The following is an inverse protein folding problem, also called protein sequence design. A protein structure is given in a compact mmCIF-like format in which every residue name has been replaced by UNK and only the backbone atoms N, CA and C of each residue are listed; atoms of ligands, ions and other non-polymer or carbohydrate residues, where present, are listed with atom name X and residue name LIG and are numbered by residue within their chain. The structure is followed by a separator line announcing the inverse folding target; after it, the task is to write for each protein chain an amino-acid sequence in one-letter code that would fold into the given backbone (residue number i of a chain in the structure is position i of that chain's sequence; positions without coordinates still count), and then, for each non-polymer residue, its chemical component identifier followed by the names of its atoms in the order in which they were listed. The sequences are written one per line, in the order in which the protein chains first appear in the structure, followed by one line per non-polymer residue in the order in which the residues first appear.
data_IF_941984493153
#
_entry.id   IF_941984493153
#
_cell.length_a   1.000
_cell.length_b   1.000
_cell.length_c   1.000
_cell.angle_alpha   90.00
_cell.angle_beta   90.00
_cell.angle_gamma   90.00
#
_symmetry.space_group_name_H-M   'P 1'
#
loop_
_entity.id
_entity.type
_entity.pdbx_description
1 polymer ?
#
# COMPACT_ATOMS: atom_id res chain seq x y z
N UNK A 1 0.03 12.12 22.98
CA UNK A 1 1.36 11.51 21.83
C UNK A 1 0.76 11.67 20.17
N UNK A 2 0.77 12.72 19.57
CA UNK A 2 0.49 12.29 17.96
C UNK A 2 1.34 11.60 17.50
N UNK A 3 0.17 10.28 16.98
CA UNK A 3 1.31 9.16 16.13
C UNK A 3 1.94 9.85 14.95
N UNK A 4 2.74 9.59 14.60
CA UNK A 4 3.45 9.80 13.11
C UNK A 4 3.77 8.75 12.14
N UNK A 5 3.21 8.70 11.08
CA UNK A 5 3.48 7.48 10.47
C UNK A 5 4.91 7.58 9.45
N UNK A 6 5.91 6.74 10.14
CA UNK A 6 7.72 6.93 9.66
C UNK A 6 7.27 6.08 8.38
N UNK A 7 8.19 5.81 7.61
CA UNK A 7 8.53 4.84 6.34
C UNK A 7 10.32 4.70 6.84
N UNK A 8 10.81 3.61 7.03
CA UNK A 8 12.15 3.49 6.44
C UNK A 8 12.30 2.64 4.93
N UNK A 9 12.85 3.08 4.27
CA UNK A 9 13.47 2.90 3.20
C UNK A 9 14.76 2.16 3.06
N UNK A 10 15.01 0.79 2.66
CA UNK A 10 15.92 -0.41 2.72
C UNK A 10 16.62 0.14 1.14
N UNK A 11 17.68 0.53 1.21
CA UNK A 11 18.77 0.24 -0.49
C UNK A 11 19.66 -0.90 -0.25
N UNK A 12 19.44 -1.80 -1.05
CA UNK A 12 20.55 -2.67 -1.08
C UNK A 12 21.06 -3.21 -2.55
N UNK A 13 22.59 -3.30 -3.05
CA UNK A 13 23.18 -4.01 -4.26
C UNK A 13 23.15 -5.62 -3.92
N UNK A 14 23.06 -6.01 -3.17
CA UNK A 14 22.80 -7.54 -3.13
C UNK A 14 21.45 -7.82 -2.63
N UNK A 15 21.09 -9.20 -2.75
CA UNK A 15 19.83 -9.54 -2.00
C UNK A 15 20.14 -9.23 -0.55
N UNK A 16 18.71 -8.75 0.16
CA UNK A 16 18.07 -8.62 1.74
C UNK A 16 17.01 -9.07 1.84
N UNK A 17 16.98 -9.63 3.23
CA UNK A 17 15.74 -9.64 4.03
C UNK A 17 16.12 -8.41 4.82
N UNK A 18 14.69 -7.53 4.59
CA UNK A 18 14.18 -6.66 5.90
C UNK A 18 13.15 -7.19 6.56
N UNK A 19 12.56 -6.90 7.86
CA UNK A 19 11.64 -6.92 8.40
C UNK A 19 11.65 -5.60 9.36
N UNK A 20 10.08 -5.13 9.37
CA UNK A 20 10.09 -3.96 10.32
C UNK A 20 9.08 -4.59 11.22
N UNK A 21 9.69 -4.27 12.38
CA UNK A 21 8.88 -4.59 13.49
C UNK A 21 8.23 -3.02 14.28
N UNK A 22 6.56 -3.16 14.28
CA UNK A 22 6.08 -1.95 14.99
C UNK A 22 5.45 -1.86 16.18
N UNK A 23 5.65 -1.28 17.01
CA UNK A 23 4.54 -1.87 18.57
C UNK A 23 4.04 -0.57 18.85
N UNK A 24 2.75 -1.28 20.09
CA UNK A 24 1.93 0.11 20.27
C UNK A 24 2.00 -0.44 21.72
N UNK A 25 1.61 0.67 22.65
CA UNK A 25 1.94 0.47 23.76
C UNK A 25 2.89 1.10 24.46
N UNK A 26 3.05 1.82 25.61
CA UNK A 26 3.98 3.18 26.33
C UNK A 26 4.84 2.14 26.95
N UNK A 27 6.01 2.51 27.79
CA UNK A 27 6.18 1.79 28.65
C UNK A 27 5.64 1.60 29.57
N UNK A 28 5.49 0.29 30.05
CA UNK A 28 4.80 -0.54 31.13
C UNK A 28 3.16 -1.30 30.92
N UNK A 29 2.62 -0.86 29.51
CA UNK A 29 1.86 -1.46 29.08
C UNK A 29 1.96 -3.06 28.03
N UNK A 30 0.61 -3.80 28.56
CA UNK A 30 0.40 -5.16 27.53
C UNK A 30 1.07 -4.34 26.22
N UNK A 31 2.20 -3.91 25.35
CA UNK A 31 2.02 -3.76 24.23
C UNK A 31 1.67 -4.66 22.88
N UNK A 32 1.43 -4.29 21.74
CA UNK A 32 1.48 -5.56 20.50
C UNK A 32 2.11 -5.27 19.05
N UNK A 33 2.72 -5.97 18.97
CA UNK A 33 3.58 -5.87 17.44
C UNK A 33 3.33 -6.32 16.85
N UNK A 34 3.65 -5.94 15.04
CA UNK A 34 3.21 -6.34 14.17
C UNK A 34 4.58 -6.65 12.98
N UNK A 35 4.63 -7.62 12.26
CA UNK A 35 5.77 -7.81 11.63
C UNK A 35 5.21 -7.62 9.88
N UNK A 36 6.00 -6.85 9.23
CA UNK A 36 5.94 -6.64 7.83
C UNK A 36 7.39 -6.75 7.35
N UNK A 37 7.07 -7.43 5.64
CA UNK A 37 7.98 -7.02 4.83
C UNK A 37 8.64 -6.12 4.37
N UNK A 38 9.69 -5.73 3.34
CA UNK A 38 9.78 -5.20 2.41
C UNK A 38 8.40 -4.83 0.54
N UNK A 39 8.60 -4.35 0.67
CA UNK A 39 6.94 -3.86 -0.48
C UNK A 39 7.49 -3.14 -1.60
N UNK A 40 7.82 -3.47 -2.56
CA UNK A 40 7.91 -2.26 -3.87
C UNK A 40 7.23 -1.28 -3.84
N UNK A 41 7.84 -0.04 -4.51
CA UNK A 41 6.62 1.13 -4.78
C UNK A 41 5.51 0.73 -5.81
N UNK A 42 4.20 1.42 -5.50
CA UNK A 42 3.36 0.50 -6.95
C UNK A 42 4.19 2.01 -7.95
N UNK A 43 3.94 0.67 -8.77
CA UNK A 43 4.60 1.00 -10.15
C UNK A 43 3.15 0.82 -11.11
N UNK A 44 1.93 -0.02 -10.49
CA UNK A 44 0.84 -0.37 -11.13
C UNK A 44 -0.40 0.01 -10.01
N UNK A 45 -1.98 -0.15 -10.13
CA UNK A 45 -2.51 -0.25 -9.20
C UNK A 45 -2.18 -1.26 -8.65
N UNK A 46 -2.73 -1.26 -7.04
CA UNK A 46 -2.67 -1.99 -6.03
C UNK A 46 -3.94 -1.96 -5.82
N UNK A 47 -4.43 -3.59 -5.18
CA UNK A 47 -5.36 -3.76 -4.09
C UNK A 47 -5.24 -4.66 -2.90
N UNK A 48 -6.36 -4.06 -1.88
CA UNK A 48 -6.20 -4.16 -0.71
C UNK A 48 -7.63 -4.57 -0.22
N UNK A 49 -7.75 -5.73 0.84
CA UNK A 49 -9.17 -5.51 1.56
C UNK A 49 -9.21 -4.93 2.43
N UNK A 50 -10.37 -5.04 2.80
CA UNK A 50 -10.86 -3.66 4.29
C UNK A 50 -12.12 -4.29 4.89
N UNK A 51 -11.66 -4.98 6.11
CA UNK A 51 -12.54 -5.08 7.11
C UNK A 51 -12.85 -4.53 8.23
N UNK A 52 -13.46 -3.30 8.51
CA UNK A 52 -13.28 -2.92 9.92
C UNK A 52 -14.42 -3.51 10.58
N UNK A 53 -14.58 -2.91 11.93
CA UNK A 53 -15.70 -3.52 12.34
C UNK A 53 -15.96 -2.83 14.25
N UNK A 54 -17.13 -2.98 15.03
CA UNK A 54 -16.89 -2.44 15.88
C UNK A 54 -15.94 -2.48 16.91
N UNK A 55 -15.40 -2.99 16.52
CA UNK A 55 -13.83 -3.68 17.21
C UNK A 55 -12.55 -3.13 16.96
N UNK A 56 -12.64 -3.08 15.33
CA UNK A 56 -11.59 -2.62 14.42
C UNK A 56 -11.86 -1.69 13.93
N UNK A 57 -10.77 -0.80 14.06
CA UNK A 57 -10.58 0.28 12.76
C UNK A 57 -9.60 -0.01 12.00
N UNK A 58 -9.49 0.09 10.14
CA UNK A 58 -8.72 0.00 9.21
C UNK A 58 -8.82 1.25 8.18
N UNK A 59 -7.36 1.27 7.87
CA UNK A 59 -7.35 2.48 7.06
C UNK A 59 -6.10 1.80 6.29
N UNK A 60 -5.79 2.92 5.27
CA UNK A 60 -4.29 3.17 4.17
C UNK A 60 -3.33 3.99 4.84
N UNK A 61 -2.39 3.38 5.13
CA UNK A 61 -0.76 4.29 5.65
C UNK A 61 -0.18 4.54 3.95
N UNK A 62 -0.46 5.93 3.23
CA UNK A 62 0.23 6.02 2.11
C UNK A 62 1.42 6.82 2.14
N UNK A 63 2.98 6.13 2.00
CA UNK A 63 3.98 6.96 2.33
C UNK A 63 4.68 7.71 0.92
N UNK A 64 5.48 8.72 0.41
CA UNK A 64 6.09 9.13 -0.32
C UNK A 64 7.65 9.78 0.27
N UNK A 65 8.51 8.69 0.09
CA UNK A 65 9.57 8.96 0.73
C UNK A 65 10.25 10.02 0.11
N UNK A 66 10.73 10.52 -0.95
CA UNK A 66 11.73 11.21 -1.56
C UNK A 66 11.02 12.46 -2.48
N UNK A 67 9.91 11.77 -3.16
CA UNK A 67 9.51 12.71 -3.89
C UNK A 67 7.98 13.16 -4.12
N UNK A 68 7.45 14.31 -3.92
CA UNK A 68 5.72 14.40 -4.31
C UNK A 68 5.02 13.39 -4.90
N UNK A 69 4.37 12.48 -4.36
CA UNK A 69 3.48 11.72 -4.86
C UNK A 69 2.06 12.13 -5.16
N UNK A 70 0.79 11.25 -5.51
CA UNK A 70 -0.37 11.30 -5.90
C UNK A 70 -0.82 9.72 -6.61
N UNK A 71 -2.12 9.81 -5.88
CA UNK A 71 -2.90 8.35 -5.70
C UNK A 71 -4.15 8.64 -6.04
N UNK A 72 -4.71 8.31 -7.00
CA UNK A 72 -6.12 8.24 -6.66
C UNK A 72 -7.06 6.61 -5.95
N UNK A 73 -7.84 6.87 -5.39
CA UNK A 73 -7.74 6.07 -4.08
C UNK A 73 -9.80 5.81 -4.40
N UNK A 74 -9.85 4.44 -4.42
CA UNK A 74 -11.38 4.07 -4.58
C UNK A 74 -11.35 2.73 -3.64
N UNK A 75 -13.24 2.57 -3.22
CA UNK A 75 -13.58 1.93 -2.41
C UNK A 75 -14.66 0.78 -3.45
N UNK A 76 -14.23 -0.28 -3.24
CA UNK A 76 -14.90 -1.42 -4.41
C UNK A 76 -15.90 -2.24 -3.78
N UNK A 77 -16.81 -2.67 -3.72
CA UNK A 77 -18.12 -3.62 -2.84
C UNK A 77 -19.29 -3.62 -3.45
N UNK A 78 -20.38 -3.92 -3.27
CA UNK A 78 -21.87 -3.89 -4.10
C UNK A 78 -21.62 -2.16 -4.99
N UNK A 79 -20.72 -1.50 -5.02
CA UNK A 79 -20.38 -0.84 -6.00
C UNK A 79 -19.16 0.00 -5.93
N UNK A 80 -18.92 1.02 -6.49
CA UNK A 80 -17.64 2.00 -6.66
C UNK A 80 -18.13 2.86 -5.87
N UNK A 81 -16.87 3.32 -5.53
CA UNK A 81 -16.84 4.92 -4.58
C UNK A 81 -16.26 5.81 -5.87
N UNK A 82 -16.89 7.33 -6.00
CA UNK A 82 -15.81 7.47 -7.14
C UNK A 82 -14.47 8.09 -6.61
N UNK A 83 -13.87 8.44 -6.98
CA UNK A 83 -11.82 9.04 -6.69
C UNK A 83 -11.70 9.51 -6.29
N UNK A 84 -10.78 9.03 -4.84
CA UNK A 84 -10.53 10.20 -3.77
C UNK A 84 -9.07 10.30 -4.02
N UNK A 85 -8.62 11.66 -4.54
CA UNK A 85 -7.31 11.95 -4.60
C UNK A 85 -6.52 12.21 -3.12
N UNK A 86 -5.27 11.28 -3.44
CA UNK A 86 -4.26 11.61 -2.03
C UNK A 86 -2.91 12.51 -2.78
N UNK A 87 -3.03 13.33 -1.98
CA UNK A 87 -1.55 14.02 -2.09
C UNK A 87 -0.91 13.75 -1.33
N UNK A 88 0.89 13.74 -1.48
CA UNK A 88 1.20 12.91 -0.49
C UNK A 88 3.15 13.73 -0.42
N UNK A 89 3.39 14.66 0.60
CA UNK A 89 4.16 14.98 0.25
C UNK A 89 5.45 14.22 0.31
N UNK A 90 6.90 14.77 -0.08
CA UNK A 90 8.24 14.22 0.09
C UNK A 90 8.38 13.94 1.71
N UNK A 91 9.10 12.98 1.59
CA UNK A 91 9.02 12.66 3.16
C UNK A 91 7.52 11.97 4.30
N UNK A 92 6.48 12.22 3.73
CA UNK A 92 5.41 11.83 4.96
C UNK A 92 4.88 10.98 4.74
N UNK A 93 4.10 10.62 5.34
CA UNK A 93 3.14 9.39 5.14
C UNK A 93 1.25 10.19 5.07
N UNK A 94 0.59 9.74 4.77
CA UNK A 94 -0.82 10.21 4.87
C UNK A 94 -1.69 8.81 5.05
N UNK A 95 -2.42 9.26 6.31
CA UNK A 95 -3.28 8.20 6.45
C UNK A 95 -4.77 8.76 5.91
N UNK A 96 -5.19 7.49 5.23
CA UNK A 96 -6.50 7.65 4.23
C UNK A 96 -7.49 6.87 5.31
N UNK A 97 -8.41 7.18 5.45
CA UNK A 97 -10.19 6.48 5.96
C UNK A 97 -10.73 6.45 4.87
N UNK A 98 -11.10 5.00 4.71
CA UNK A 98 -12.35 5.28 3.39
C UNK A 98 -13.72 4.77 4.02
N UNK A 99 -14.74 5.16 3.68
CA UNK A 99 -16.18 4.60 3.81
C UNK A 99 -16.44 3.68 2.81
N UNK A 100 -16.91 2.31 3.21
CA UNK A 100 -17.43 1.12 2.47
C UNK A 100 -18.62 1.62 1.09
N UNK A 101 -18.28 1.75 -0.21
CA UNK A 101 -19.54 1.38 -0.92
C UNK A 101 -21.18 1.79 -0.22
N UNK A 102 -22.00 1.79 -0.61
CA UNK A 102 -23.18 1.45 0.28
C UNK A 102 -23.31 0.84 1.11
N UNK A 103 -22.85 1.21 2.39
CA UNK A 103 -22.81 0.60 3.99
C UNK A 103 -22.64 -0.81 3.77
N UNK A 104 -21.55 -1.45 3.26
CA UNK A 104 -21.12 -2.57 3.39
C UNK A 104 -20.18 -2.97 4.61
N UNK A 105 -20.13 -3.77 4.91
CA UNK A 105 -19.27 -4.00 6.47
C UNK A 105 -17.76 -4.54 6.12
N UNK A 106 -17.77 -4.79 4.80
CA UNK A 106 -15.92 -4.77 3.93
C UNK A 106 -16.44 -4.51 2.55
N UNK A 107 -15.36 -4.13 2.41
CA UNK A 107 -14.88 -3.78 0.84
C UNK A 107 -13.62 -3.49 0.64
N UNK A 108 -13.36 -4.19 -0.82
CA UNK A 108 -11.57 -4.01 -1.17
C UNK A 108 -11.74 -2.35 -1.66
N UNK A 109 -10.33 -1.87 -1.67
CA UNK A 109 -9.36 -0.47 -2.04
C UNK A 109 -9.14 -0.84 -2.77
N UNK A 110 -8.55 0.19 -4.12
CA UNK A 110 -7.77 0.18 -5.42
C UNK A 110 -7.23 1.45 -4.73
N UNK A 111 -5.78 0.89 -5.30
CA UNK A 111 -4.30 2.46 -4.96
C UNK A 111 -4.31 2.72 -6.36
N UNK A 112 -4.61 4.01 -7.26
CA UNK A 112 -3.43 3.96 -8.25
C UNK A 112 -2.69 4.85 -8.34
N UNK A 113 -1.55 4.62 -8.85
CA UNK A 113 -0.39 5.70 -8.61
C UNK A 113 -0.76 6.48 -10.02
N UNK A 114 -0.64 7.84 -10.10
CA UNK A 114 -0.76 8.96 -11.48
C UNK A 114 0.71 9.21 -11.91
N UNK A 115 0.24 9.42 -13.32
CA UNK A 115 1.25 9.49 -13.82
C UNK A 115 2.00 10.54 -13.60
N UNK A 116 3.46 10.27 -13.47
CA UNK A 116 4.41 11.75 -13.16
C UNK A 116 4.47 11.97 -11.77
N UNK A 117 3.65 11.01 -10.52
CA UNK A 117 3.96 11.12 -9.07
C UNK A 117 5.37 10.75 -8.99
N UNK A 118 6.07 11.25 -7.70
CA UNK A 118 7.03 10.06 -6.73
C UNK A 118 6.61 8.83 -6.53
N UNK A 119 7.55 7.97 -6.21
CA UNK A 119 7.25 6.54 -5.47
C UNK A 119 6.45 6.78 -4.18
N UNK A 120 5.68 5.71 -4.18
CA UNK A 120 4.46 5.35 -3.55
C UNK A 120 4.59 3.95 -2.56
N UNK A 121 4.38 4.06 -1.22
CA UNK A 121 4.44 3.06 -1.09
C UNK A 121 3.08 2.89 -0.03
N UNK A 122 2.59 2.11 -0.05
CA UNK A 122 1.50 1.96 0.45
C UNK A 122 1.02 -0.05 1.79
N UNK A 123 0.50 0.63 2.70
CA UNK A 123 0.17 -0.50 3.37
C UNK A 123 -1.25 -0.15 4.13
N UNK A 124 -2.36 -1.82 4.31
CA UNK A 124 -3.49 -1.49 5.06
C UNK A 124 -3.07 -1.35 6.82
N UNK A 125 -3.22 -0.65 7.23
CA UNK A 125 -2.97 -0.73 8.50
C UNK A 125 -4.36 -1.12 9.51
N UNK A 126 -4.98 -1.70 10.41
CA UNK A 126 -6.19 -2.70 11.33
C UNK A 126 -5.27 -2.17 13.03
N UNK A 127 -5.96 -1.61 13.53
CA UNK A 127 -5.66 -1.23 14.88
C UNK A 127 -7.01 -1.62 15.70
N UNK A 128 -7.34 -2.83 16.70
CA UNK A 128 -8.25 -2.47 18.02
C UNK A 128 -8.64 -1.32 18.14
N UNK A 129 -10.09 -0.74 18.51
CA UNK A 129 -10.58 0.33 19.21
C UNK A 129 -10.10 0.74 20.56
N UNK A 130 -9.90 1.80 21.07
CA UNK A 130 -10.15 2.25 22.55
C UNK A 130 -10.61 1.25 23.41
N UNK A 131 -9.89 0.42 24.27
CA UNK A 131 -10.72 -0.40 25.20
C UNK A 131 -10.41 -1.96 25.02
N UNK A 132 -9.97 -2.20 23.37
CA UNK A 132 -9.87 -3.48 23.22
C UNK A 132 -8.56 -4.18 23.28
N UNK A 133 -7.49 -3.78 23.62
CA UNK A 133 -6.26 -3.47 23.71
C UNK A 133 -5.30 -2.79 23.16
N UNK A 134 -4.50 -2.92 22.64
CA UNK A 134 -3.03 -2.81 21.67
C UNK A 134 -3.50 -4.12 20.66
N UNK A 135 -4.22 -4.01 19.56
CA UNK A 135 -3.95 -4.88 18.59
C UNK A 135 -3.64 -4.26 17.44
N UNK A 136 -2.89 -4.80 16.82
CA UNK A 136 -2.16 -3.92 15.41
C UNK A 136 -1.97 -5.15 14.45
N UNK A 137 -2.36 -4.64 13.25
CA UNK A 137 -1.88 -5.46 12.41
C UNK A 137 -1.63 -4.47 11.25
N UNK A 138 -0.41 -4.89 10.35
CA UNK A 138 -0.26 -4.08 9.16
C UNK A 138 0.14 -5.29 7.80
N UNK A 139 -0.53 -4.83 6.77
CA UNK A 139 -0.12 -5.81 5.59
C UNK A 139 -0.07 -4.92 4.31
N UNK A 140 1.37 -4.51 3.50
CA UNK A 140 1.49 -4.07 2.58
C UNK A 140 1.12 -4.13 1.66
N UNK A 141 0.56 -3.16 0.27
CA UNK A 141 0.41 -2.75 -0.65
C UNK A 141 1.45 -3.66 -1.80
N UNK A 142 0.97 -4.54 -2.58
CA UNK A 142 2.18 -4.93 -3.31
C UNK A 142 1.24 -5.12 -5.06
N UNK A 143 1.99 -4.07 -5.86
CA UNK A 143 1.84 -3.81 -6.97
C UNK A 143 0.84 -4.78 -7.76
N UNK A 144 -0.16 -4.78 -8.39
CA UNK A 144 -1.21 -5.60 -9.24
C UNK A 144 -0.32 -6.36 -10.51
N UNK A 145 -0.19 -7.78 -10.51
CA UNK A 145 0.37 -8.07 -11.69
C UNK A 145 -0.32 -7.46 -13.02
N UNK A 146 0.77 -7.10 -13.76
CA UNK A 146 0.84 -6.48 -15.05
C UNK A 146 0.51 -7.67 -16.59
N UNK A 147 -0.28 -7.89 -16.67
CA UNK A 147 -0.14 -8.36 -18.41
C UNK A 147 0.52 -7.69 -19.22
N UNK A 148 1.59 -7.56 -20.19
CA UNK A 148 1.99 -6.94 -20.92
C UNK A 148 1.62 -7.92 -22.42
N UNK A 149 0.84 -7.20 -23.57
CA UNK A 149 0.97 -8.09 -24.79
C UNK A 149 2.50 -7.63 -25.35
N UNK A 150 2.84 -8.68 -25.72
CA UNK A 150 4.26 -8.36 -26.36
C UNK A 150 3.73 -8.72 -28.22
N UNK A 151 4.27 -7.65 -29.23
CA UNK A 151 3.85 -8.06 -30.61
C UNK A 151 4.78 -9.29 -31.14
N UNK A 152 3.88 -10.04 -32.09
CA UNK A 152 4.06 -10.91 -32.05
C UNK A 152 5.92 -11.13 -33.16
N UNK A 153 7.24 -11.53 -32.37
CA UNK A 153 8.53 -11.50 -33.15
C UNK A 153 8.21 -12.59 -34.34
N UNK A 154 8.33 -12.14 -35.24
CA UNK A 154 8.78 -12.99 -36.85
C UNK A 154 10.51 -12.73 -36.99
N UNK A 155 10.23 -14.05 -36.84
CA UNK A 155 12.26 -14.70 -37.21
C UNK A 155 12.48 -13.78 -38.70
N UNK A 156 13.47 -13.01 -39.03
CA UNK A 156 14.13 -12.53 -39.97
C UNK A 156 14.65 -13.80 -40.94
N UNK A 157 14.22 -14.00 -42.09
CA UNK A 157 14.61 -15.42 -42.67
C UNK A 157 16.17 -14.89 -43.60
N UNK A 158 16.37 -13.32 -43.31
CA UNK A 158 17.55 -13.07 -44.21
C UNK A 158 19.03 -13.28 -43.54
N UNK A 159 19.27 -13.37 -42.06
CA UNK A 159 20.04 -13.04 -41.28
C UNK A 159 21.27 -13.75 -41.25
N UNK A 160 20.94 -15.09 -42.16
CA UNK A 160 21.75 -16.39 -42.07
C UNK A 160 22.41 -16.94 -43.24
N UNK A 161 22.37 -16.15 -44.27
CA UNK A 161 22.84 -16.99 -45.73
C UNK A 161 24.20 -16.05 -45.92
N UNK A 162 25.42 -16.15 -45.55
CA UNK A 162 26.89 -16.14 -46.21
C UNK A 162 26.92 -15.90 -47.56
N UNK A 163 27.28 -15.07 -48.36
CA UNK A 163 27.22 -14.62 -49.69
C UNK A 163 29.23 -15.23 -49.78
#
# INVERSE_FOLDING_TARGET
MTKSATAVQVNSQVPLVASVVAAEGGSGEDGDVTYSTAAPSLSSPASVAMVPSSKVDASLQLTAPTKDAQVDVRALGSGVSAPKRVKIGAGKTAPVKLRAPSGSSTYGVLVTPRDGSGPVYGSRLMTAKPGEGPLLTTLPLVPGARQVSLPPVVPEVGAGVPR
#
